data_IF_186315288114
#
_entry.id   IF_186315288114
#
_cell.length_a   1.000
_cell.length_b   1.000
_cell.length_c   1.000
_cell.angle_alpha   90.00
_cell.angle_beta   90.00
_cell.angle_gamma   90.00
#
_symmetry.space_group_name_H-M   'P 1'
#
loop_
_entity.id
_entity.type
_entity.pdbx_description
1 polymer ?
#
# COMPACT_ATOMS: atom_id res chain seq x y z
N UNK A 1 -23.56 13.92 16.49
CA UNK A 1 -23.30 14.59 17.97
C UNK A 1 -23.31 13.19 18.76
N UNK A 2 -24.51 12.01 18.47
CA UNK A 2 -24.28 10.85 19.33
C UNK A 2 -23.04 10.39 19.91
N UNK A 3 -21.94 10.07 19.01
CA UNK A 3 -20.74 9.65 19.72
C UNK A 3 -20.10 10.88 20.60
N UNK A 4 -20.28 12.16 20.80
CA UNK A 4 -20.06 13.41 21.58
C UNK A 4 -20.87 12.86 23.05
N UNK A 5 -22.26 12.92 22.74
CA UNK A 5 -23.26 12.70 23.97
C UNK A 5 -22.76 11.57 24.74
N UNK A 6 -23.00 9.88 23.94
CA UNK A 6 -22.69 9.10 24.31
C UNK A 6 -21.07 8.47 25.16
N UNK A 7 -20.10 9.31 25.13
CA UNK A 7 -18.99 9.02 25.44
C UNK A 7 -18.28 9.77 26.18
N UNK A 8 -17.86 9.64 27.47
CA UNK A 8 -16.76 10.33 28.30
C UNK A 8 -15.23 10.98 27.67
N UNK A 9 -15.11 10.10 26.93
CA UNK A 9 -13.68 10.43 26.52
C UNK A 9 -13.97 11.49 25.44
N UNK A 10 -12.92 12.45 24.74
CA UNK A 10 -12.67 12.96 23.57
C UNK A 10 -13.36 12.25 22.06
N UNK A 11 -13.56 12.75 21.36
CA UNK A 11 -14.15 12.57 19.92
C UNK A 11 -13.54 13.43 18.93
N UNK A 12 -12.58 12.66 18.13
CA UNK A 12 -11.69 13.45 17.28
C UNK A 12 -12.30 12.69 15.75
N UNK A 13 -12.05 13.36 14.87
CA UNK A 13 -12.20 13.00 13.53
C UNK A 13 -10.59 13.36 12.52
N UNK A 14 -10.29 12.19 11.88
CA UNK A 14 -9.37 12.66 10.92
C UNK A 14 -9.64 12.59 9.07
N UNK A 15 -9.45 13.56 8.78
CA UNK A 15 -10.44 13.45 7.59
C UNK A 15 -8.87 13.46 6.36
N UNK A 16 -9.60 13.65 4.68
CA UNK A 16 -8.76 14.04 3.90
C UNK A 16 -9.28 15.25 3.18
N UNK A 17 -8.52 15.64 2.73
CA UNK A 17 -8.99 16.86 1.66
C UNK A 17 -9.54 16.89 0.45
N UNK A 18 -11.17 17.62 0.12
CA UNK A 18 -11.65 17.78 -1.16
C UNK A 18 -10.51 18.18 -2.16
N UNK A 19 -11.14 18.16 -3.96
CA UNK A 19 -10.34 19.13 -4.42
C UNK A 19 -10.95 20.74 -4.48
N UNK A 20 -11.89 21.03 -3.89
CA UNK A 20 -11.94 22.44 -3.36
C UNK A 20 -11.58 22.86 -2.05
N UNK A 21 -11.42 23.87 -1.88
CA UNK A 21 -10.95 24.37 -0.67
C UNK A 21 -12.29 25.11 0.08
N UNK A 22 -13.07 24.96 -0.61
CA UNK A 22 -14.07 25.70 -0.02
C UNK A 22 -15.31 24.23 0.63
N UNK A 23 -15.12 23.18 -0.55
CA UNK A 23 -15.79 21.94 0.23
C UNK A 23 -14.69 21.37 1.58
N UNK A 24 -13.82 21.52 1.36
CA UNK A 24 -12.76 21.20 2.34
C UNK A 24 -12.96 22.24 3.91
N UNK A 25 -13.77 23.04 3.87
CA UNK A 25 -13.77 24.12 4.66
C UNK A 25 -15.60 23.59 5.15
N UNK A 26 -16.04 23.84 4.32
CA UNK A 26 -17.83 23.45 4.44
C UNK A 26 -17.94 22.49 5.68
N UNK A 27 -16.81 21.12 4.74
CA UNK A 27 -17.03 19.40 5.80
C UNK A 27 -16.31 19.50 7.37
N UNK A 28 -14.99 20.80 7.11
CA UNK A 28 -14.49 20.77 8.72
C UNK A 28 -15.80 21.27 9.69
N UNK A 29 -16.09 22.75 9.33
CA UNK A 29 -17.43 23.41 9.84
C UNK A 29 -18.14 22.35 10.80
N UNK A 30 -19.02 21.39 9.35
CA UNK A 30 -19.78 20.18 9.53
C UNK A 30 -19.19 19.35 10.61
N UNK A 31 -18.01 18.64 10.77
CA UNK A 31 -17.47 17.95 11.57
C UNK A 31 -17.82 18.50 13.05
N UNK A 32 -17.01 19.73 13.04
CA UNK A 32 -17.13 20.89 14.44
C UNK A 32 -18.65 21.01 15.02
N UNK A 33 -19.74 21.32 14.30
CA UNK A 33 -21.03 21.34 14.52
C UNK A 33 -21.47 19.99 15.19
N UNK A 34 -20.84 18.91 14.69
CA UNK A 34 -21.70 17.51 15.43
C UNK A 34 -20.82 16.94 16.14
N UNK A 35 -19.86 17.81 17.19
CA UNK A 35 -19.48 17.50 18.22
C UNK A 35 -18.04 17.11 17.83
N UNK A 36 -16.95 17.31 17.06
CA UNK A 36 -16.21 16.99 17.26
C UNK A 36 -14.70 17.78 17.78
N UNK A 37 -14.23 17.58 18.71
CA UNK A 37 -13.35 18.37 19.94
C UNK A 37 -11.52 18.74 18.94
N UNK A 38 -11.47 17.49 18.03
CA UNK A 38 -10.25 17.83 17.46
C UNK A 38 -9.86 17.17 16.08
N UNK A 39 -9.40 17.97 15.06
CA UNK A 39 -9.53 17.72 13.85
C UNK A 39 -8.20 17.35 13.54
N UNK A 40 -8.14 16.01 12.40
CA UNK A 40 -6.74 15.97 11.77
C UNK A 40 -7.20 15.99 10.35
N UNK A 41 -6.66 16.89 9.78
CA UNK A 41 -6.35 17.07 8.47
C UNK A 41 -5.29 16.57 7.37
N UNK A 42 -5.40 15.58 6.66
CA UNK A 42 -4.49 15.35 5.48
C UNK A 42 -4.41 15.57 4.18
N UNK A 43 -3.34 16.73 3.85
CA UNK A 43 -3.70 17.66 3.09
C UNK A 43 -3.84 16.35 1.31
N UNK A 44 -4.17 15.50 1.29
CA UNK A 44 -4.13 14.90 0.12
C UNK A 44 -5.78 14.57 -0.16
N UNK A 45 -5.97 14.75 -1.53
CA UNK A 45 -7.44 13.41 -1.88
C UNK A 45 -7.26 12.55 -1.38
N UNK A 46 -8.54 11.94 -1.48
CA UNK A 46 -9.02 10.54 -1.58
C UNK A 46 -7.90 10.02 -2.80
N UNK A 47 -8.01 10.28 -3.83
CA UNK A 47 -7.87 9.95 -5.04
C UNK A 47 -6.29 10.03 -5.22
N UNK A 48 -5.41 10.78 -4.35
CA UNK A 48 -3.64 10.91 -4.11
C UNK A 48 -3.54 9.80 -3.38
N UNK A 49 -2.92 8.73 -4.25
CA UNK A 49 -2.55 7.17 -3.99
C UNK A 49 -1.55 6.83 -4.36
N UNK A 50 -0.82 6.15 -3.90
CA UNK A 50 -0.11 5.00 -4.75
C UNK A 50 1.18 5.62 -5.77
N UNK A 51 1.17 5.06 -6.92
CA UNK A 51 1.99 5.99 -7.57
C UNK A 51 1.76 7.64 -7.99
N UNK A 52 0.59 8.14 -7.63
CA UNK A 52 -0.36 9.43 -7.54
C UNK A 52 -0.25 9.93 -6.55
N UNK A 53 0.02 10.09 -5.37
CA UNK A 53 0.21 10.46 -3.95
C UNK A 53 0.86 11.87 -4.10
N UNK A 54 1.62 12.32 -4.37
CA UNK A 54 1.69 13.95 -4.92
C UNK A 54 2.49 14.90 -3.15
N UNK A 55 2.67 15.62 -2.93
CA UNK A 55 2.44 16.55 -1.99
C UNK A 55 1.44 17.22 -1.62
N UNK A 56 0.56 16.90 -0.24
CA UNK A 56 -0.21 17.52 0.44
C UNK A 56 -0.26 18.71 0.65
N UNK A 57 -1.47 19.25 0.65
CA UNK A 57 -1.30 20.64 0.20
C UNK A 57 -2.05 21.22 1.60
N UNK A 58 -0.91 21.68 1.76
CA UNK A 58 -0.64 22.37 3.24
C UNK A 58 -1.81 23.53 3.22
N UNK A 59 -1.79 24.76 1.68
CA UNK A 59 -3.06 25.51 1.47
C UNK A 59 -4.25 25.35 2.23
N UNK A 60 -4.81 23.88 1.06
CA UNK A 60 -6.29 23.39 2.45
C UNK A 60 -5.85 23.28 3.58
N UNK A 61 -5.05 23.31 4.84
CA UNK A 61 -5.24 22.82 5.97
C UNK A 61 -5.19 24.29 6.28
N UNK A 62 -4.57 25.15 5.68
CA UNK A 62 -4.24 26.55 6.81
C UNK A 62 -5.37 26.97 6.33
N UNK A 63 -6.42 26.71 5.26
CA UNK A 63 -7.96 27.50 4.90
C UNK A 63 -8.94 26.65 5.93
N UNK A 64 -8.44 25.42 6.29
CA UNK A 64 -9.60 24.94 7.44
C UNK A 64 -9.23 25.78 8.61
N UNK A 65 -7.44 25.59 9.06
CA UNK A 65 -7.18 26.30 10.10
C UNK A 65 -7.81 27.42 10.48
N UNK A 66 -7.95 28.22 9.68
CA UNK A 66 -8.68 29.47 9.87
C UNK A 66 -10.12 29.59 10.22
N UNK A 67 -10.57 28.50 9.75
CA UNK A 67 -12.27 28.37 10.03
C UNK A 67 -12.92 27.27 10.77
N UNK A 68 -11.95 26.46 11.62
CA UNK A 68 -12.38 26.30 12.84
C UNK A 68 -12.18 26.88 13.77
N UNK A 69 -12.85 26.25 15.15
CA UNK A 69 -12.57 27.44 16.34
C UNK A 69 -11.50 25.61 17.10
N UNK A 70 -11.84 24.79 16.83
CA UNK A 70 -11.12 23.28 17.70
C UNK A 70 -9.85 22.97 17.22
N UNK A 71 -8.79 22.47 18.47
CA UNK A 71 -7.48 22.24 17.86
C UNK A 71 -7.55 21.20 16.37
N UNK A 72 -6.43 21.82 15.75
CA UNK A 72 -6.31 21.36 14.34
C UNK A 72 -4.57 20.84 14.47
N UNK A 73 -4.91 19.44 14.03
CA UNK A 73 -3.69 18.89 13.61
C UNK A 73 -3.18 18.95 11.46
N UNK A 74 -2.12 19.17 11.74
CA UNK A 74 -1.32 19.02 9.94
C UNK A 74 -1.20 17.75 9.89
N UNK A 75 -1.24 16.83 8.51
CA UNK A 75 -1.30 15.51 8.11
C UNK A 75 -0.73 15.53 6.66
N UNK A 76 0.34 14.86 6.74
CA UNK A 76 0.84 14.73 5.09
C UNK A 76 2.34 15.81 5.05
N UNK A 77 3.47 14.58 4.07
CA UNK A 77 4.40 15.66 3.88
C UNK A 77 5.20 15.55 5.13
N UNK A 78 5.37 15.10 6.56
CA UNK A 78 6.00 15.56 7.72
C UNK A 78 7.07 14.24 7.43
N UNK A 79 8.51 14.58 7.51
CA UNK A 79 9.20 13.48 7.51
C UNK A 79 10.62 13.88 8.17
N UNK A 80 10.87 15.11 8.78
CA UNK A 80 11.88 15.49 9.53
C UNK A 80 11.29 16.49 10.04
N UNK A 81 12.10 16.61 11.27
CA UNK A 81 11.63 18.02 12.39
C UNK A 81 11.82 19.65 11.96
N UNK A 82 12.39 19.73 10.78
CA UNK A 82 12.25 20.98 9.74
C UNK A 82 10.69 21.42 9.27
N UNK A 83 10.67 19.74 8.70
CA UNK A 83 9.21 19.55 7.73
C UNK A 83 7.95 20.04 9.61
N UNK A 84 7.97 20.07 10.31
CA UNK A 84 7.11 20.10 11.25
C UNK A 84 7.15 21.89 11.64
N UNK A 85 8.82 22.34 11.52
CA UNK A 85 8.63 23.77 11.95
C UNK A 85 7.98 24.53 10.59
N UNK A 86 8.27 23.78 9.53
CA UNK A 86 7.70 25.14 8.35
C UNK A 86 6.30 24.47 8.39
N UNK A 87 5.84 23.19 8.54
CA UNK A 87 4.17 22.96 9.02
C UNK A 87 3.46 23.74 9.60
N UNK A 88 3.60 24.38 10.86
CA UNK A 88 3.25 24.82 11.84
C UNK A 88 3.64 26.28 11.26
N UNK A 89 4.62 26.83 11.06
CA UNK A 89 4.85 28.49 10.19
C UNK A 89 4.26 29.14 9.71
N UNK A 90 4.02 27.86 8.52
CA UNK A 90 3.22 27.88 7.05
C UNK A 90 1.69 27.94 7.65
N UNK A 91 0.61 26.99 8.18
CA UNK A 91 -0.54 26.75 8.22
C UNK A 91 -0.97 27.49 9.76
N UNK A 92 -0.62 27.85 10.85
CA UNK A 92 -0.85 27.94 11.85
C UNK A 92 -1.68 27.37 12.82
N UNK A 93 -1.36 25.87 12.89
CA UNK A 93 -2.02 24.49 12.93
C UNK A 93 -1.23 24.33 14.64
N UNK A 94 -2.17 23.88 15.06
CA UNK A 94 -1.70 23.26 16.84
C UNK A 94 -0.71 22.15 16.90
N UNK A 95 -1.01 21.14 16.25
CA UNK A 95 0.39 20.66 15.94
C UNK A 95 0.41 19.43 14.63
N UNK A 96 1.17 18.45 14.58
CA UNK A 96 1.54 17.93 13.64
C UNK A 96 1.44 16.32 13.48
N UNK A 97 0.60 15.67 12.87
CA UNK A 97 0.67 13.93 12.96
C UNK A 97 1.72 13.63 11.55
N UNK A 98 2.81 13.06 12.20
CA UNK A 98 3.41 12.37 11.14
C UNK A 98 2.88 10.63 10.92
N UNK A 99 3.12 10.19 10.04
CA UNK A 99 3.07 8.70 9.67
C UNK A 99 3.89 7.93 9.03
N UNK A 100 4.02 8.22 7.78
CA UNK A 100 5.02 7.48 6.77
C UNK A 100 6.79 8.15 7.53
N UNK A 101 6.93 9.05 8.20
CA UNK A 101 8.44 9.35 8.50
C UNK A 101 8.71 8.85 9.59
N UNK A 102 7.79 8.55 10.63
CA UNK A 102 7.96 7.54 11.94
C UNK A 102 8.36 6.41 11.59
N UNK A 103 7.77 5.27 10.24
CA UNK A 103 8.25 4.19 9.88
C UNK A 103 9.75 3.93 9.11
N UNK A 104 10.45 5.32 8.68
CA UNK A 104 11.72 5.34 8.64
C UNK A 104 12.59 5.95 9.65
N UNK A 105 12.38 6.90 10.17
CA UNK A 105 13.16 7.35 11.83
C UNK A 105 11.59 7.21 12.96
N UNK A 106 11.54 6.60 13.87
CA UNK A 106 10.85 7.05 14.91
C UNK A 106 11.13 8.07 15.49
N UNK A 107 12.51 7.99 15.80
CA UNK A 107 13.33 9.36 16.42
C UNK A 107 12.98 10.64 15.86
N UNK A 108 12.03 11.10 14.97
CA UNK A 108 11.29 12.24 14.31
C UNK A 108 11.56 13.30 15.20
N UNK A 109 10.49 13.24 16.46
CA UNK A 109 10.07 14.15 17.05
C UNK A 109 11.56 14.94 18.24
N UNK A 110 12.45 14.28 18.29
CA UNK A 110 13.80 14.30 18.81
C UNK A 110 15.00 14.70 18.20
N UNK A 111 14.68 14.99 17.18
CA UNK A 111 15.64 15.69 15.90
C UNK A 111 16.98 14.81 15.41
N UNK A 112 16.92 13.60 15.69
CA UNK A 112 18.46 12.77 15.88
C UNK A 112 17.88 11.86 15.16
N UNK A 113 18.63 11.41 14.41
CA UNK A 113 18.99 10.20 13.15
C UNK A 113 20.04 9.10 13.60
N UNK A 114 19.33 7.99 14.55
CA UNK A 114 20.04 6.87 15.22
C UNK A 114 20.54 6.14 13.85
N UNK A 115 21.31 4.73 14.22
CA UNK A 115 21.65 4.32 13.56
C UNK A 115 20.57 3.09 13.23
N UNK A 116 19.70 2.51 12.33
CA UNK A 116 18.72 2.20 11.89
C UNK A 116 18.94 0.79 12.45
N UNK A 117 19.70 -0.08 13.11
CA UNK A 117 19.68 -1.39 13.89
C UNK A 117 19.35 -0.70 15.61
N UNK A 118 19.46 0.47 15.87
CA UNK A 118 19.10 0.94 17.64
C UNK A 118 17.70 1.23 17.82
N UNK A 119 16.66 1.70 17.31
CA UNK A 119 15.24 1.81 16.84
C UNK A 119 14.63 0.09 16.65
N UNK A 120 15.67 -0.94 15.53
CA UNK A 120 14.93 -1.83 14.87
C UNK A 120 15.10 -2.71 16.45
N UNK A 121 15.86 -3.04 17.11
CA UNK A 121 16.63 -3.73 18.47
C UNK A 121 15.48 -3.55 19.58
N UNK A 122 15.07 -2.23 19.48
CA UNK A 122 14.45 -1.66 20.56
C UNK A 122 12.61 -2.36 20.81
N UNK A 123 12.42 -1.99 18.80
CA UNK A 123 11.21 -2.50 18.86
C UNK A 123 10.97 -3.78 18.63
N UNK A 124 12.08 -5.01 18.39
CA UNK A 124 12.04 -6.43 18.87
C UNK A 124 11.85 -6.39 20.18
N UNK A 125 12.19 -5.87 20.88
CA UNK A 125 12.58 -6.10 22.64
C UNK A 125 10.68 -5.93 23.15
N UNK A 126 9.79 -4.84 22.20
CA UNK A 126 8.91 -4.29 22.42
C UNK A 126 7.86 -5.56 21.88
N UNK A 127 8.32 -6.19 20.52
CA UNK A 127 8.00 -6.95 19.71
C UNK A 127 7.78 -8.15 21.33
N UNK A 128 8.69 -8.66 22.04
CA UNK A 128 8.99 -9.81 22.34
C UNK A 128 7.68 -9.35 23.86
N UNK A 129 7.88 -8.41 24.59
CA UNK A 129 6.67 -8.07 25.51
C UNK A 129 5.34 -7.96 24.70
N UNK A 130 5.04 -7.32 23.77
CA UNK A 130 3.97 -6.93 23.10
C UNK A 130 3.37 -8.08 22.25
N UNK A 131 3.49 -9.58 21.71
CA UNK A 131 3.63 -10.30 20.58
C UNK A 131 3.21 -9.44 19.57
N UNK A 132 2.99 -9.59 18.32
CA UNK A 132 1.95 -9.34 17.29
C UNK A 132 2.48 -10.28 15.53
N UNK A 133 1.50 -10.22 15.08
CA UNK A 133 1.75 -11.29 13.56
C UNK A 133 3.37 -10.66 13.10
N UNK A 134 4.22 -11.88 12.95
CA UNK A 134 5.43 -11.42 12.10
C UNK A 134 5.39 -10.70 10.68
N UNK A 135 4.33 -10.62 10.38
CA UNK A 135 3.91 -9.90 9.19
C UNK A 135 4.06 -8.15 9.31
N UNK A 136 3.73 -7.74 10.06
CA UNK A 136 4.10 -6.36 10.25
C UNK A 136 4.79 -6.03 11.64
N UNK A 137 6.13 -7.28 12.17
CA UNK A 137 7.24 -6.85 12.84
C UNK A 137 8.00 -6.87 11.35
N UNK A 138 7.71 -7.60 10.16
CA UNK A 138 8.45 -7.74 8.87
C UNK A 138 8.30 -6.37 8.10
N UNK A 139 7.54 -5.59 8.39
CA UNK A 139 7.05 -4.58 7.39
C UNK A 139 7.55 -3.48 8.15
N UNK A 140 7.67 -2.99 9.38
CA UNK A 140 8.37 -2.23 9.53
C UNK A 140 10.33 -2.27 10.02
N UNK A 141 10.61 -3.07 9.64
CA UNK A 141 11.91 -3.05 9.47
C UNK A 141 12.24 -3.05 7.85
N UNK A 142 11.70 -3.39 7.45
CA UNK A 142 11.67 -3.25 5.62
C UNK A 142 11.59 -2.06 5.49
N UNK A 143 11.18 -0.73 6.13
CA UNK A 143 10.92 0.73 6.35
C UNK A 143 11.97 0.99 7.30
N UNK A 144 12.39 0.46 8.23
CA UNK A 144 13.76 0.82 8.78
C UNK A 144 14.72 1.05 8.59
N UNK A 145 15.25 -0.03 7.82
CA UNK A 145 16.49 -0.44 6.93
C UNK A 145 15.96 -0.48 5.29
N UNK A 146 15.20 0.72 4.52
CA UNK A 146 14.77 0.77 3.70
C UNK A 146 16.11 1.13 2.62
N UNK A 147 17.10 2.14 3.17
CA UNK A 147 17.87 2.26 2.11
C UNK A 147 19.38 1.18 2.41
N UNK A 148 19.42 0.75 3.41
CA UNK A 148 20.25 -0.17 3.69
C UNK A 148 19.93 -1.71 2.90
N UNK A 149 18.79 -2.14 2.49
CA UNK A 149 18.05 -2.88 1.62
C UNK A 149 17.95 -2.76 0.27
N UNK A 150 18.34 -1.15 -0.16
CA UNK A 150 18.37 -0.84 -1.37
C UNK A 150 19.81 -1.00 -2.43
N UNK A 151 20.90 -1.82 -0.83
CA UNK A 151 21.87 -1.64 -1.39
C UNK A 151 22.48 -3.21 -1.93
N UNK A 152 22.88 -3.30 -3.21
CA UNK A 152 23.34 -4.70 -3.56
C UNK A 152 23.97 -5.41 -2.54
N UNK A 153 24.50 -5.13 -1.68
CA UNK A 153 25.58 -5.76 -0.84
C UNK A 153 24.83 -6.39 -0.01
N UNK A 154 22.91 -5.73 0.49
CA UNK A 154 22.85 -6.16 1.77
C UNK A 154 21.42 -7.21 1.02
N UNK A 155 21.71 -7.41 0.18
CA UNK A 155 20.83 -8.76 -0.71
C UNK A 155 20.45 -9.96 0.02
N UNK A 156 21.39 -10.51 0.60
CA UNK A 156 21.36 -11.18 1.79
C UNK A 156 20.39 -11.75 2.81
N UNK A 157 20.76 -10.41 3.71
CA UNK A 157 20.18 -10.17 4.52
C UNK A 157 18.56 -9.30 4.25
N UNK A 158 18.46 -8.85 3.38
CA UNK A 158 17.30 -8.58 3.02
C UNK A 158 16.27 -10.15 2.87
N UNK A 159 16.72 -10.86 2.29
CA UNK A 159 16.03 -12.00 2.00
C UNK A 159 15.82 -12.61 3.32
N UNK A 160 17.14 -12.83 4.29
CA UNK A 160 17.11 -13.36 5.48
C UNK A 160 15.24 -12.87 6.29
N UNK A 161 15.29 -11.33 6.71
CA UNK A 161 14.55 -11.00 6.92
C UNK A 161 13.12 -11.61 6.13
N UNK A 162 12.78 -11.06 4.55
CA UNK A 162 12.13 -11.44 4.20
C UNK A 162 11.08 -12.97 3.72
N UNK A 163 12.25 -14.03 4.12
CA UNK A 163 12.04 -15.30 4.66
C UNK A 163 11.91 -15.55 6.33
N UNK A 164 12.37 -15.04 7.03
CA UNK A 164 11.94 -14.95 8.21
C UNK A 164 10.88 -15.33 9.27
N UNK A 165 10.88 -16.41 9.77
CA UNK A 165 9.85 -16.50 10.01
C UNK A 165 9.13 -16.22 11.85
N UNK A 166 10.16 -16.18 12.51
CA UNK A 166 10.68 -15.56 14.11
C UNK A 166 11.05 -14.50 14.90
N UNK A 167 10.72 -13.85 15.17
CA UNK A 167 11.38 -12.82 15.89
C UNK A 167 12.81 -12.81 16.22
N UNK A 168 13.08 -13.91 16.52
CA UNK A 168 15.03 -14.37 16.87
C UNK A 168 15.71 -14.08 15.10
N UNK A 169 15.03 -14.84 14.42
CA UNK A 169 15.24 -14.56 12.64
C UNK A 169 15.69 -13.19 12.41
N UNK A 170 14.59 -12.14 12.39
CA UNK A 170 15.20 -10.76 12.47
C UNK A 170 15.62 -9.96 13.64
N UNK A 171 15.97 -10.61 14.56
CA UNK A 171 17.03 -9.84 15.68
C UNK A 171 18.57 -10.63 15.54
N UNK A 172 18.48 -11.73 14.82
CA UNK A 172 19.95 -12.03 13.88
C UNK A 172 20.53 -11.37 13.35
N UNK A 173 19.42 -10.97 11.62
CA UNK A 173 19.26 -10.04 10.89
C UNK A 173 19.85 -8.43 10.86
N UNK A 174 19.52 -8.03 12.29
CA UNK A 174 19.60 -6.60 12.86
C UNK A 174 20.84 -7.14 13.35
N UNK A 175 21.43 -8.37 14.10
CA UNK A 175 22.75 -8.25 14.58
C UNK A 175 23.89 -8.32 13.46
N UNK A 176 23.30 -9.00 12.28
CA UNK A 176 24.81 -8.87 11.45
C UNK A 176 24.51 -7.48 10.38
N UNK A 177 23.43 -6.81 10.58
CA UNK A 177 23.88 -5.54 10.02
C UNK A 177 24.33 -4.72 10.95
N UNK A 178 23.91 -4.59 11.95
CA UNK A 178 25.20 -3.76 13.10
C UNK A 178 26.62 -4.29 13.13
N UNK A 179 26.63 -5.63 12.95
CA UNK A 179 28.33 -5.78 13.40
C UNK A 179 28.60 -5.39 11.58
N UNK A 180 28.18 -5.48 10.50
CA UNK A 180 28.89 -4.86 9.33
C UNK A 180 28.62 -3.35 9.18
N UNK A 181 27.84 -2.55 9.99
CA UNK A 181 28.11 -0.67 9.87
C UNK A 181 28.80 -0.64 11.27
N UNK A 182 28.57 -0.84 12.37
CA UNK A 182 29.09 -0.39 13.36
C UNK A 182 30.54 0.06 13.19
N UNK A 183 31.86 -0.86 12.72
CA UNK A 183 33.10 -0.15 12.24
C UNK A 183 32.93 0.98 11.30
N UNK A 184 31.79 1.44 10.56
CA UNK A 184 31.69 2.64 9.79
C UNK A 184 31.53 3.27 10.66
N UNK A 185 30.39 3.17 11.36
CA UNK A 185 29.64 4.48 12.20
C UNK A 185 30.68 4.97 13.35
N UNK A 186 31.61 4.03 13.45
CA UNK A 186 32.36 4.57 14.87
C UNK A 186 33.10 5.49 14.36
N UNK A 187 33.36 5.47 13.24
CA UNK A 187 34.78 6.25 12.23
C UNK A 187 35.81 4.85 12.09
N UNK A 188 35.93 3.29 12.28
CA UNK A 188 37.31 2.76 12.29
C UNK A 188 37.42 2.41 11.07
N UNK A 189 36.52 2.50 10.00
CA UNK A 189 36.40 2.28 8.73
C UNK A 189 36.21 3.48 7.83
N UNK A 190 36.29 4.01 6.65
CA UNK A 190 36.07 4.95 5.83
C UNK A 190 35.27 4.52 4.72
N UNK A 191 33.85 5.34 5.00
CA UNK A 191 32.96 5.07 4.32
C UNK A 191 33.18 5.65 2.84
N UNK A 192 33.19 5.30 1.77
CA UNK A 192 33.39 5.67 0.49
C UNK A 192 32.39 6.43 -0.22
N UNK A 193 31.38 7.70 -0.18
CA UNK A 193 30.45 7.74 -1.01
C UNK A 193 30.72 7.68 -2.28
N UNK A 194 30.02 6.65 -3.17
CA UNK A 194 29.91 6.11 -4.67
C UNK A 194 29.58 7.62 -5.42
N UNK A 195 29.10 8.43 -4.64
CA UNK A 195 28.73 9.78 -5.29
C UNK A 195 29.45 11.51 -5.32
N UNK A 196 30.13 11.69 -5.91
CA UNK A 196 30.40 13.16 -5.94
C UNK A 196 29.05 13.79 -5.62
N UNK A 197 28.23 13.80 -4.86
CA UNK A 197 27.59 15.37 -4.80
C UNK A 197 27.39 16.35 -4.00
N UNK A 198 27.48 17.93 -3.80
CA UNK A 198 27.46 18.77 -3.16
C UNK A 198 26.39 18.44 -1.74
N UNK A 199 25.35 17.86 -1.91
CA UNK A 199 24.57 17.26 -0.78
C UNK A 199 25.21 16.52 -0.09
N UNK A 200 25.41 17.07 1.20
CA UNK A 200 25.52 16.07 2.54
C UNK A 200 24.13 14.84 2.56
N UNK A 201 24.62 13.55 2.26
CA UNK A 201 24.36 12.41 1.99
C UNK A 201 24.36 11.88 3.23
N UNK A 202 23.43 11.72 4.19
CA UNK A 202 23.66 10.84 5.33
C UNK A 202 24.17 9.71 5.14
N UNK A 203 24.69 8.55 5.53
CA UNK A 203 24.67 7.57 5.66
C UNK A 203 23.86 6.18 5.59
N UNK A 204 23.86 5.28 5.01
CA UNK A 204 22.60 4.69 4.77
C UNK A 204 22.49 3.80 5.64
N UNK A 205 23.47 3.71 6.62
CA UNK A 205 23.05 2.97 8.02
C UNK A 205 22.10 4.02 9.21
N UNK A 206 21.99 4.93 8.67
CA UNK A 206 21.10 5.78 9.69
C UNK A 206 19.97 6.40 9.68
N UNK A 207 18.74 6.30 10.14
CA UNK A 207 17.50 6.61 10.34
C UNK A 207 17.27 7.44 9.16
N UNK A 208 16.11 7.97 8.19
CA UNK A 208 16.71 8.97 7.29
C UNK A 208 15.56 9.49 6.69
N UNK A 209 14.83 10.80 6.78
CA UNK A 209 13.63 10.95 6.15
C UNK A 209 13.08 9.89 4.41
N UNK A 210 12.02 9.86 4.69
CA UNK A 210 11.98 8.64 2.95
C UNK A 210 11.05 10.14 2.27
N UNK A 211 11.83 10.57 1.28
CA UNK A 211 11.33 11.00 0.03
C UNK A 211 10.63 10.43 -1.01
N UNK A 212 9.68 10.23 -1.04
CA UNK A 212 8.99 9.73 -2.42
C UNK A 212 8.84 10.34 -3.72
N UNK A 213 9.77 9.78 -5.01
CA UNK A 213 9.56 9.78 -6.21
C UNK A 213 8.28 10.98 -6.36
N UNK A 214 8.28 11.96 -6.97
CA UNK A 214 7.02 12.78 -7.83
C UNK A 214 6.47 11.59 -8.55
N UNK A 215 4.99 12.14 -8.58
CA UNK A 215 4.08 11.61 -9.74
C UNK A 215 4.92 11.73 -11.00
N UNK A 216 5.02 12.57 -11.62
CA UNK A 216 5.72 12.92 -12.98
C UNK A 216 6.92 12.08 -13.09
N UNK A 217 8.00 12.03 -11.90
CA UNK A 217 8.78 11.11 -12.37
C UNK A 217 8.59 9.63 -11.92
N UNK A 218 7.88 9.24 -11.16
CA UNK A 218 7.78 7.81 -11.36
C UNK A 218 7.01 7.46 -12.87
N UNK A 219 6.07 8.42 -13.24
CA UNK A 219 5.50 8.05 -14.80
C UNK A 219 6.90 7.98 -16.23
N UNK A 220 7.62 9.11 -15.78
CA UNK A 220 9.05 8.80 -16.84
C UNK A 220 9.81 7.81 -16.59
N UNK A 221 9.91 7.23 -15.25
CA UNK A 221 10.54 6.16 -14.83
C UNK A 221 9.90 4.81 -15.38
N UNK A 222 8.81 4.91 -15.33
CA UNK A 222 7.83 3.66 -15.89
C UNK A 222 7.73 3.62 -17.53
N UNK A 223 7.97 4.41 -18.19
CA UNK A 223 8.28 5.21 -19.38
C UNK A 223 9.29 4.46 -19.63
N UNK A 224 10.64 4.58 -19.30
CA UNK A 224 11.47 4.46 -20.04
C UNK A 224 11.79 3.03 -19.53
N UNK A 225 10.63 1.88 -18.42
CA UNK A 225 11.01 0.86 -18.14
C UNK A 225 10.44 -0.07 -19.32
N UNK A 226 9.39 0.73 -19.70
CA UNK A 226 8.18 0.15 -20.47
C UNK A 226 9.13 0.19 -22.45
N UNK A 227 10.12 1.27 -22.67
CA UNK A 227 10.77 1.42 -23.39
C UNK A 227 12.25 0.04 -23.46
N UNK A 228 12.56 0.32 -22.76
CA UNK A 228 13.93 -0.60 -22.23
C UNK A 228 13.09 -2.26 -22.38
N UNK A 229 11.80 -2.30 -22.24
CA UNK A 229 11.28 -3.63 -22.21
C UNK A 229 11.16 -3.96 -23.55
N UNK A 230 10.25 -2.82 -24.39
CA UNK A 230 10.65 -2.86 -25.64
C UNK A 230 11.58 -3.25 -26.70
N UNK A 231 12.85 -2.39 -26.60
CA UNK A 231 14.07 -3.01 -26.90
C UNK A 231 14.21 -3.97 -26.94
N UNK A 232 14.22 -4.70 -25.39
CA UNK A 232 14.60 -5.77 -24.93
C UNK A 232 13.91 -7.06 -25.81
N UNK A 233 12.76 -6.89 -26.25
CA UNK A 233 11.89 -7.53 -27.06
C UNK A 233 12.15 -7.78 -28.46
N UNK A 234 12.46 -6.43 -29.13
CA UNK A 234 13.12 -6.22 -30.04
C UNK A 234 14.36 -6.71 -30.47
N UNK A 235 15.36 -6.70 -29.66
CA UNK A 235 16.43 -7.43 -29.57
C UNK A 235 16.39 -9.03 -29.42
N UNK A 236 15.45 -9.52 -28.59
CA UNK A 236 15.64 -10.77 -28.79
C UNK A 236 14.70 -11.45 -30.18
N UNK A 237 13.42 -10.71 -30.59
CA UNK A 237 13.11 -10.91 -31.99
C UNK A 237 14.09 -10.97 -32.86
N UNK A 238 14.76 -10.08 -33.22
CA UNK A 238 16.28 -10.05 -33.96
C UNK A 238 17.09 -11.23 -34.17
N UNK A 239 16.81 -11.60 -33.15
CA UNK A 239 18.06 -13.12 -32.43
C UNK A 239 17.43 -14.38 -33.33
N UNK A 240 15.85 -14.17 -33.14
CA UNK A 240 15.20 -15.08 -33.36
C UNK A 240 14.94 -15.53 -35.17
N UNK A 241 14.72 -14.11 -35.91
CA UNK A 241 14.58 -14.20 -36.93
C UNK A 241 15.84 -14.70 -37.76
N UNK A 242 17.18 -14.70 -37.02
CA UNK A 242 18.25 -15.86 -37.92
C UNK A 242 18.32 -16.94 -37.57
N UNK A 243 17.25 -17.80 -37.24
CA UNK A 243 17.72 -19.21 -37.15
C UNK A 243 15.43 -20.14 -37.42
N UNK A 244 14.72 -19.44 -37.68
CA UNK A 244 13.71 -19.79 -38.60
C UNK A 244 12.98 -19.36 -39.47
N UNK A 245 13.69 -19.13 -40.69
CA UNK A 245 13.13 -19.51 -41.99
C UNK A 245 12.87 -21.20 -42.35
N UNK A 246 11.45 -21.62 -41.61
CA UNK A 246 10.93 -22.50 -42.19
C UNK A 246 9.11 -22.43 -41.50
N UNK A 247 8.27 -22.33 -42.51
CA UNK A 247 6.80 -22.57 -42.03
C UNK A 247 5.78 -22.15 -40.76
N UNK A 248 5.14 -21.25 -41.34
CA UNK A 248 3.40 -21.01 -41.06
C UNK A 248 3.57 -19.63 -41.26
N UNK A 249 2.44 -19.77 -42.61
CA UNK A 249 1.25 -19.24 -42.46
C UNK A 249 0.30 -18.86 -41.82
N UNK A 250 -0.44 -17.86 -41.29
CA UNK A 250 -2.19 -18.32 -40.35
C UNK A 250 -1.81 -17.59 -39.45
N UNK A 251 -2.78 -16.37 -38.91
CA UNK A 251 -3.32 -16.71 -37.59
C UNK A 251 -2.89 -15.27 -36.90
N UNK A 252 -3.50 -14.06 -36.96
CA UNK A 252 -4.40 -13.04 -36.32
C UNK A 252 -3.54 -12.33 -35.25
N UNK A 253 -3.75 -10.94 -34.84
CA UNK A 253 -3.51 -10.22 -33.98
C UNK A 253 -4.39 -10.59 -32.92
N UNK A 254 -3.07 -10.43 -31.99
CA UNK A 254 -3.24 -10.46 -30.10
C UNK A 254 -3.32 -8.78 -29.52
N UNK A 255 -3.67 -8.00 -30.33
CA UNK A 255 -3.84 -6.88 -29.26
C UNK A 255 -4.94 -6.66 -28.46
N UNK A 256 -4.64 -6.72 -26.94
CA UNK A 256 -5.92 -6.49 -25.97
C UNK A 256 -5.80 -7.44 -24.46
N UNK A 257 -4.70 -7.78 -24.08
CA UNK A 257 -4.75 -8.09 -22.65
C UNK A 257 -3.88 -6.80 -21.60
N UNK A 258 -5.00 -6.87 -20.68
CA UNK A 258 -4.34 -5.95 -19.37
C UNK A 258 -3.20 -6.42 -18.50
N UNK A 259 -2.40 -5.61 -18.28
CA UNK A 259 -1.27 -5.75 -17.40
C UNK A 259 -1.02 -6.62 -16.14
N UNK A 260 -2.10 -7.25 -15.63
CA UNK A 260 -2.33 -7.60 -14.73
C UNK A 260 -2.35 -9.38 -15.15
N UNK A 261 -3.13 -9.58 -16.36
CA UNK A 261 -3.30 -10.92 -16.99
C UNK A 261 -2.12 -11.59 -17.58
N UNK A 262 -1.16 -10.27 -17.84
CA UNK A 262 0.60 -10.88 -18.28
C UNK A 262 1.36 -10.82 -17.08
N UNK A 263 1.02 -10.10 -15.93
CA UNK A 263 1.99 -10.57 -15.13
C UNK A 263 1.78 -12.11 -14.25
N UNK A 264 0.21 -12.24 -14.43
CA UNK A 264 -0.13 -13.86 -13.93
C UNK A 264 0.13 -14.86 -14.81
N UNK A 265 0.39 -14.58 -15.88
CA UNK A 265 1.08 -15.23 -16.80
C UNK A 265 2.24 -15.57 -16.68
N UNK A 266 2.94 -14.71 -16.41
CA UNK A 266 4.27 -14.90 -16.34
C UNK A 266 4.81 -15.40 -14.67
N UNK A 267 3.93 -15.35 -14.08
CA UNK A 267 4.30 -16.23 -12.65
C UNK A 267 3.84 -17.63 -12.57
N UNK A 268 3.06 -18.03 -14.02
CA UNK A 268 2.90 -18.97 -14.20
C UNK A 268 3.98 -20.13 -14.82
N UNK A 269 4.68 -19.46 -15.39
CA UNK A 269 5.89 -19.88 -16.04
C UNK A 269 7.14 -20.35 -14.78
N UNK A 270 7.51 -19.81 -14.20
CA UNK A 270 8.60 -19.91 -13.26
C UNK A 270 8.19 -21.22 -12.22
N UNK A 271 7.24 -21.73 -12.06
CA UNK A 271 7.63 -23.08 -11.78
C UNK A 271 7.70 -24.36 -12.35
N UNK A 272 8.83 -24.87 -11.98
CA UNK A 272 9.98 -25.61 -13.00
C UNK A 272 9.17 -27.03 -12.45
N UNK A 273 9.47 -27.89 -13.78
CA UNK A 273 9.09 -29.06 -14.02
C UNK A 273 8.59 -30.12 -13.09
N UNK A 274 6.95 -30.37 -13.66
CA UNK A 274 7.11 -31.83 -13.61
C UNK A 274 6.15 -32.06 -14.40
N UNK A 275 7.22 -33.44 -14.88
CA UNK A 275 6.61 -34.12 -16.01
C UNK A 275 5.55 -34.67 -16.51
N UNK A 276 4.41 -33.97 -17.32
CA UNK A 276 3.90 -35.03 -18.71
C UNK A 276 3.45 -34.01 -19.53
N UNK A 277 3.88 -34.04 -20.91
CA UNK A 277 3.26 -33.38 -21.91
C UNK A 277 2.05 -33.50 -22.61
N UNK A 278 1.45 -35.19 -22.19
CA UNK A 278 0.09 -35.23 -22.79
C UNK A 278 -1.30 -35.48 -21.66
N UNK A 279 -1.83 -34.54 -21.44
CA UNK A 279 -2.79 -34.79 -20.83
C UNK A 279 -3.29 -32.94 -20.32
N UNK A 280 -3.55 -32.57 -21.76
CA UNK A 280 -4.86 -31.26 -21.75
C UNK A 280 -5.67 -31.84 -21.57
N UNK A 281 -6.16 -32.19 -20.26
CA UNK A 281 -7.76 -32.67 -20.32
C UNK A 281 -8.94 -31.52 -20.37
N UNK A 282 -9.63 -32.04 -21.77
CA UNK A 282 -10.59 -31.22 -21.88
C UNK A 282 -11.27 -30.53 -21.36
N UNK A 283 -10.68 -29.28 -21.14
CA UNK A 283 -12.03 -28.16 -19.91
C UNK A 283 -13.19 -27.92 -20.77
N UNK A 284 -14.47 -28.67 -20.21
CA UNK A 284 -15.77 -27.84 -20.47
C UNK A 284 -15.82 -26.85 -20.94
N UNK A 285 -16.39 -26.53 -21.94
CA UNK A 285 -17.01 -24.98 -21.74
C UNK A 285 -17.98 -24.57 -21.67
N UNK A 286 -18.15 -23.26 -21.01
CA UNK A 286 -19.62 -22.59 -20.55
C UNK A 286 -20.57 -22.86 -21.73
N UNK A 287 -21.57 -22.98 -21.33
CA UNK A 287 -22.72 -23.05 -22.18
C UNK A 287 -23.22 -21.42 -23.25
N UNK A 288 -23.06 -20.57 -22.00
CA UNK A 288 -22.91 -19.16 -22.76
C UNK A 288 -21.72 -18.42 -23.03
N UNK A 289 -20.55 -18.92 -22.83
CA UNK A 289 -19.34 -18.10 -23.29
C UNK A 289 -17.87 -18.96 -23.43
N UNK A 290 -17.27 -18.48 -24.50
CA UNK A 290 -15.89 -19.68 -24.20
C UNK A 290 -14.89 -19.61 -23.16
N UNK A 291 -15.47 -19.25 -22.19
CA UNK A 291 -14.80 -19.17 -20.90
C UNK A 291 -14.82 -20.88 -20.14
N UNK A 292 -14.09 -21.55 -19.53
CA UNK A 292 -13.93 -22.48 -18.87
C UNK A 292 -15.07 -23.03 -18.03
N UNK A 293 -15.77 -23.93 -17.95
CA UNK A 293 -16.62 -23.84 -16.99
C UNK A 293 -16.54 -24.05 -15.57
N UNK A 294 -17.09 -23.89 -14.63
CA UNK A 294 -16.91 -23.75 -13.06
C UNK A 294 -17.67 -25.61 -12.76
N UNK A 295 -16.07 -26.62 -12.53
CA UNK A 295 -16.29 -27.60 -12.04
C UNK A 295 -17.27 -27.79 -10.62
N UNK A 296 -17.42 -27.32 -10.33
CA UNK A 296 -18.88 -27.00 -8.81
C UNK A 296 -20.06 -26.31 -9.31
N UNK A 297 -20.06 -25.85 -9.99
CA UNK A 297 -21.02 -24.68 -10.67
C UNK A 297 -22.56 -25.96 -10.64
N UNK A 298 -23.57 -25.67 -10.00
CA UNK A 298 -24.86 -26.48 -10.59
C UNK A 298 -25.28 -25.68 -11.29
N UNK A 299 -25.14 -24.72 -12.38
CA UNK A 299 -25.57 -24.81 -13.68
C UNK A 299 -24.57 -24.55 -14.47
N UNK A 300 -23.75 -25.56 -14.51
CA UNK A 300 -22.62 -25.68 -15.46
C UNK A 300 -22.31 -24.77 -16.32
N UNK A 301 -22.02 -23.39 -15.65
CA UNK A 301 -21.45 -22.26 -16.36
C UNK A 301 -20.59 -21.78 -15.70
N UNK A 302 -19.68 -20.94 -16.01
CA UNK A 302 -18.11 -20.17 -15.85
C UNK A 302 -18.60 -19.11 -14.71
N UNK A 303 -17.66 -18.75 -13.83
CA UNK A 303 -17.96 -17.61 -12.59
C UNK A 303 -18.56 -16.45 -13.52
N UNK A 304 -18.49 -15.79 -14.02
CA UNK A 304 -19.29 -14.51 -14.57
C UNK A 304 -20.79 -15.24 -14.64
N UNK A 305 -20.65 -15.99 -16.15
CA UNK A 305 -22.08 -16.31 -16.23
C UNK A 305 -23.42 -16.58 -15.12
N UNK A 306 -22.72 -17.62 -14.54
CA UNK A 306 -23.07 -18.10 -13.30
C UNK A 306 -23.58 -17.24 -12.30
N UNK A 307 -23.03 -15.76 -11.75
CA UNK A 307 -22.81 -14.90 -11.19
C UNK A 307 -24.41 -14.35 -11.69
N UNK A 308 -24.10 -13.65 -12.83
CA UNK A 308 -26.05 -12.76 -13.56
C UNK A 308 -27.13 -13.90 -13.49
N UNK A 309 -26.60 -14.95 -13.83
CA UNK A 309 -27.80 -16.58 -13.49
C UNK A 309 -28.01 -16.14 -12.03
N UNK A 310 -27.60 -16.24 -10.93
CA UNK A 310 -27.87 -16.05 -9.73
C UNK A 310 -28.27 -14.80 -9.52
N UNK A 311 -28.04 -13.52 -9.87
CA UNK A 311 -28.70 -12.45 -9.26
C UNK A 311 -29.93 -12.25 -10.25
N UNK A 312 -30.36 -12.50 -11.24
CA UNK A 312 -31.55 -12.28 -11.80
C UNK A 312 -32.70 -13.43 -11.40
N UNK A 313 -32.17 -14.85 -11.42
CA UNK A 313 -32.81 -15.44 -11.10
C UNK A 313 -33.33 -15.83 -9.16
N UNK A 314 -32.94 -14.55 -8.39
CA UNK A 314 -32.43 -14.66 -6.59
C UNK A 314 -32.01 -15.96 -6.52
N UNK A 315 -30.87 -16.63 -6.96
CA UNK A 315 -30.45 -17.75 -6.76
C UNK A 315 -29.55 -17.65 -5.46
N UNK A 316 -28.84 -19.10 -5.30
CA UNK A 316 -27.40 -18.79 -4.83
C UNK A 316 -26.59 -20.00 -5.65
N UNK A 317 -25.43 -20.03 -5.59
CA UNK A 317 -24.02 -20.76 -6.08
C UNK A 317 -23.42 -21.58 -5.41
N UNK A 318 -23.37 -22.49 -4.72
CA UNK A 318 -22.00 -22.95 -3.33
C UNK A 318 -21.19 -23.14 -4.75
N UNK A 319 -20.94 -23.93 -5.49
CA UNK A 319 -20.00 -24.12 -6.57
C UNK A 319 -18.99 -22.86 -6.48
N UNK A 320 -19.47 -21.73 -6.88
CA UNK A 320 -18.66 -20.30 -6.93
C UNK A 320 -18.78 -19.02 -6.07
N UNK A 321 -19.60 -19.59 -4.92
CA UNK A 321 -19.18 -19.21 -3.70
C UNK A 321 -20.53 -17.58 -3.53
N UNK A 322 -21.17 -18.04 -4.71
CA UNK A 322 -22.28 -16.81 -5.01
C UNK A 322 -23.23 -16.90 -3.92
N UNK A 323 -23.94 -15.85 -3.11
CA UNK A 323 -24.36 -16.25 -1.82
C UNK A 323 -25.74 -14.59 -2.35
N UNK A 324 -26.31 -14.97 -3.60
CA UNK A 324 -27.26 -13.61 -3.82
C UNK A 324 -28.43 -13.97 -2.63
N UNK A 325 -29.56 -14.72 -3.14
CA UNK A 325 -30.48 -15.08 -2.47
C UNK A 325 -30.26 -14.58 -0.77
N UNK A 326 -29.54 -15.92 -0.36
CA UNK A 326 -29.20 -15.64 1.55
C UNK A 326 -28.90 -13.71 1.80
N UNK A 327 -27.80 -13.22 0.49
CA UNK A 327 -27.53 -11.75 1.45
C UNK A 327 -28.56 -11.04 1.01
N UNK A 328 -29.75 -10.95 -0.20
CA UNK A 328 -31.20 -10.08 0.13
C UNK A 328 -31.93 -11.06 0.95
N UNK A 329 -32.31 -11.85 1.48
CA UNK A 329 -33.30 -12.20 2.49
C UNK A 329 -32.39 -11.47 4.06
N UNK A 330 -31.16 -11.30 3.99
CA UNK A 330 -30.31 -10.93 5.17
C UNK A 330 -30.40 -9.57 5.51
N UNK A 331 -30.55 -8.86 4.35
CA UNK A 331 -30.62 -7.15 4.10
C UNK A 331 -32.71 -7.09 4.72
N UNK A 332 -33.48 -7.91 4.27
CA UNK A 332 -34.93 -7.90 3.87
C UNK A 332 -35.23 -7.86 5.65
N UNK A 333 -34.78 -8.90 6.01
CA UNK A 333 -34.84 -9.04 7.88
C UNK A 333 -34.24 -7.99 8.21
N UNK A 334 -32.98 -6.83 8.28
CA UNK A 334 -32.58 -6.07 9.04
C UNK A 334 -33.21 -5.01 8.40
N UNK A 335 -33.90 -4.94 7.31
CA UNK A 335 -34.93 -3.47 7.65
C UNK A 335 -36.39 -3.70 7.82
N UNK A 336 -36.46 -4.94 8.05
CA UNK A 336 -37.88 -4.82 8.88
C UNK A 336 -37.85 -4.86 10.33
N UNK A 337 -36.16 -5.18 10.91
CA UNK A 337 -36.09 -5.22 12.24
C UNK A 337 -36.07 -3.47 12.20
N UNK A 338 -35.14 -2.74 11.41
CA UNK A 338 -35.65 -1.50 11.86
C UNK A 338 -36.68 -0.55 11.74
N UNK A 339 -37.55 -1.26 10.70
CA UNK A 339 -38.98 -0.57 10.78
C UNK A 339 -39.84 -0.82 12.15
N UNK A 340 -39.27 -2.24 12.73
CA UNK A 340 -40.22 -2.55 13.64
C UNK A 340 -39.52 -1.66 15.44
N UNK A 341 -37.90 -1.77 14.87
CA UNK A 341 -37.85 -0.53 16.35
C UNK A 341 -38.63 0.80 15.96
N UNK A 342 -38.52 1.77 15.07
CA UNK A 342 -39.15 2.52 14.68
C UNK A 342 -40.32 2.80 15.09
N UNK A 343 -41.00 1.85 14.76
CA UNK A 343 -42.68 1.67 15.68
C UNK A 343 -42.56 1.91 16.43
N UNK A 344 -42.17 0.80 17.09
CA UNK A 344 -41.91 0.79 18.81
C UNK A 344 -40.83 2.36 19.81
N UNK A 345 -40.31 2.92 18.69
CA UNK A 345 -40.05 4.63 19.05
C UNK A 345 -40.97 5.62 19.13
N UNK A 346 -42.16 5.12 18.22
CA UNK A 346 -43.50 6.17 18.04
C UNK A 346 -44.88 5.89 18.30
N UNK A 347 -44.51 4.40 19.32
CA UNK A 347 -46.03 3.76 20.20
C UNK A 347 -45.46 4.28 21.64
#
# INVERSE_FOLDING_TARGET
>A
KTLRSELSIPVTCKVRVFESIEKTVEYAKMLERAGCQMLTVHGRTREQKGPLTGIASWKHIKAVRNNVKIPLLANGNIQSMYDIERCLEETGVNGVMTAEGNLYNPYIFEGIYPPAWQPALEYLDLVEQCPCPTSYSRGHLFKLFHQLFTLEENTELREEIAKGTGIQDFRNAVIKLKEKYLPLHEGLVTWDSPTTCYDLKLPPWLCQPYVRISPEDHIKKMEIRRQEEIEKLEKENCKESVTCKREAEEGQEILGLSKKKLKKLLRCNNRGTSLNPHCRKEVAICKLCPNPMGLKCISSLCKTCCRNKCYLEEADCPGHGILIKTRREKARKLSEKKLHEQEKLTR
#
